data_IF_526222464534
#
_entry.id   IF_526222464534
#
_cell.length_a   1.000
_cell.length_b   1.000
_cell.length_c   1.000
_cell.angle_alpha   90.00
_cell.angle_beta   90.00
_cell.angle_gamma   90.00
#
_symmetry.space_group_name_H-M   'P 1'
#
loop_
_entity.id
_entity.type
_entity.pdbx_description
1 polymer ?
#
# COMPACT_ATOMS: atom_id res chain seq x y z
N UNK A 1 -10.31 -19.35 -23.63
CA UNK A 1 -9.85 -18.86 -22.00
C UNK A 1 -9.32 -17.12 -22.77
N UNK A 2 -10.13 -16.12 -21.62
CA UNK A 2 -10.17 -14.98 -22.85
C UNK A 2 -8.96 -14.13 -21.80
N UNK A 3 -8.72 -13.20 -23.19
CA UNK A 3 -7.21 -12.21 -23.13
C UNK A 3 -7.73 -11.12 -21.98
N UNK A 4 -8.58 -11.22 -21.65
CA UNK A 4 -9.40 -9.91 -20.55
C UNK A 4 -8.57 -10.93 -19.03
N UNK A 5 -8.28 -12.09 -18.97
CA UNK A 5 -7.74 -12.23 -17.92
C UNK A 5 -6.18 -12.08 -17.53
N UNK A 6 -5.15 -12.25 -18.80
CA UNK A 6 -4.16 -11.96 -18.75
C UNK A 6 -3.86 -10.66 -18.41
N UNK A 7 -4.92 -9.60 -19.11
CA UNK A 7 -3.91 -8.48 -19.09
C UNK A 7 -4.55 -7.57 -17.39
N UNK A 8 -5.31 -8.18 -16.85
CA UNK A 8 -5.80 -7.90 -15.43
C UNK A 8 -4.59 -8.42 -14.74
N UNK A 9 -3.97 -9.52 -14.84
CA UNK A 9 -3.06 -10.14 -13.85
C UNK A 9 -1.60 -8.94 -14.52
N UNK A 10 -1.81 -8.97 -15.53
CA UNK A 10 -0.50 -7.59 -15.95
C UNK A 10 -1.02 -6.41 -15.27
N UNK A 11 -2.06 -5.72 -15.40
CA UNK A 11 -2.02 -4.62 -14.61
C UNK A 11 -2.29 -4.52 -12.82
N UNK A 12 -2.45 -5.81 -12.33
CA UNK A 12 -2.24 -6.04 -11.11
C UNK A 12 0.08 -6.07 -10.79
N UNK A 13 0.59 -6.55 -11.72
CA UNK A 13 2.06 -6.77 -11.36
C UNK A 13 2.73 -5.15 -11.61
N UNK A 14 2.37 -4.78 -12.87
CA UNK A 14 2.33 -2.69 -13.04
C UNK A 14 2.31 -2.20 -11.79
N UNK A 15 0.91 -2.46 -11.63
CA UNK A 15 0.70 -1.35 -10.23
C UNK A 15 1.34 -1.99 -9.09
N UNK A 16 1.88 -3.24 -8.84
CA UNK A 16 3.22 -3.71 -7.84
C UNK A 16 4.49 -2.99 -8.16
N UNK A 17 4.74 -3.04 -9.50
CA UNK A 17 5.69 -2.43 -9.32
C UNK A 17 6.10 -1.12 -10.19
N UNK A 18 4.85 -0.49 -10.35
CA UNK A 18 4.56 1.08 -11.05
C UNK A 18 4.66 2.05 -9.80
N UNK A 19 6.08 2.31 -8.97
CA UNK A 19 6.17 3.42 -8.94
C UNK A 19 7.89 3.34 -8.13
N UNK A 20 8.73 3.12 -8.83
CA UNK A 20 10.20 2.99 -8.40
C UNK A 20 10.46 4.58 -8.47
N UNK A 21 9.76 5.38 -8.50
CA UNK A 21 11.07 6.32 -8.75
C UNK A 21 10.72 7.98 -7.57
N UNK A 22 10.13 7.35 -6.29
CA UNK A 22 10.65 7.81 -5.66
C UNK A 22 11.62 7.31 -3.86
N UNK A 23 12.68 6.55 -5.10
CA UNK A 23 13.77 5.95 -4.50
C UNK A 23 14.66 7.27 -4.03
N UNK A 24 15.23 7.37 -2.65
CA UNK A 24 15.99 6.74 -1.85
C UNK A 24 15.93 6.60 -0.69
N UNK A 25 14.12 7.53 -0.05
CA UNK A 25 14.45 7.46 1.55
C UNK A 25 12.41 7.20 1.51
N UNK A 26 11.21 6.29 0.32
CA UNK A 26 10.33 5.92 1.43
C UNK A 26 9.94 4.72 0.17
N UNK A 27 9.62 4.17 1.14
CA UNK A 27 8.58 2.84 0.78
C UNK A 27 7.09 2.86 0.58
N UNK A 28 6.61 1.62 -0.09
CA UNK A 28 5.16 1.58 -0.15
C UNK A 28 5.02 0.47 0.75
N UNK A 29 4.00 0.08 1.80
CA UNK A 29 3.69 -1.08 2.19
C UNK A 29 2.12 -0.92 1.87
N UNK A 30 1.72 -2.43 1.87
CA UNK A 30 0.27 -2.78 1.48
C UNK A 30 0.01 -3.94 2.32
N UNK A 31 -0.67 -3.35 3.51
CA UNK A 31 -1.98 -4.19 3.95
C UNK A 31 -2.99 -4.71 3.95
N UNK A 32 -3.66 -6.16 3.67
CA UNK A 32 -4.89 -6.49 3.81
C UNK A 32 -5.75 -5.98 4.93
N UNK A 33 -6.86 -5.03 4.77
CA UNK A 33 -7.37 -4.67 5.77
C UNK A 33 -8.93 -4.84 5.72
N UNK A 34 -9.19 -5.48 6.18
CA UNK A 34 -11.46 -6.16 5.97
C UNK A 34 -12.00 -4.46 6.43
N UNK A 35 -12.51 -3.61 5.71
CA UNK A 35 -13.41 -2.97 6.35
C UNK A 35 -12.38 -1.74 6.18
N UNK A 36 -11.19 -1.29 5.72
CA UNK A 36 -10.71 -0.33 5.59
C UNK A 36 -10.89 0.89 5.84
N UNK A 37 -10.85 1.41 6.98
CA UNK A 37 -11.08 2.77 7.78
C UNK A 37 -9.51 3.49 8.01
N UNK A 38 -9.91 4.86 7.70
CA UNK A 38 -8.92 5.60 7.30
C UNK A 38 -8.45 5.98 8.62
N UNK A 39 -8.53 6.29 9.57
CA UNK A 39 -7.84 6.74 10.87
C UNK A 39 -7.54 5.29 11.38
N UNK A 40 -8.27 3.44 11.10
CA UNK A 40 -7.49 2.88 11.34
C UNK A 40 -6.20 2.36 10.63
N UNK A 41 -5.87 2.84 9.19
CA UNK A 41 -4.93 2.24 8.08
C UNK A 41 -4.13 3.80 8.78
N UNK A 42 -4.28 4.66 9.06
CA UNK A 42 -2.91 5.72 9.58
C UNK A 42 -2.62 5.07 10.88
N UNK A 43 -3.05 4.78 11.61
CA UNK A 43 -2.62 4.36 12.88
C UNK A 43 -1.74 2.92 12.89
N UNK A 44 -2.53 2.15 11.53
CA UNK A 44 -1.37 1.01 11.64
C UNK A 44 0.30 1.15 11.02
N UNK A 45 -0.60 2.17 10.16
CA UNK A 45 0.94 2.31 8.95
C UNK A 45 1.67 3.48 10.01
N UNK A 46 1.28 4.17 11.46
CA UNK A 46 2.30 4.74 12.07
C UNK A 46 2.99 3.56 12.88
N UNK A 47 2.55 2.79 13.49
CA UNK A 47 2.99 1.48 14.33
C UNK A 47 3.91 0.61 12.97
N UNK A 48 3.54 0.13 12.12
CA UNK A 48 4.51 -0.32 11.75
C UNK A 48 5.59 0.39 10.67
N UNK A 49 5.63 1.90 10.26
CA UNK A 49 6.60 2.43 10.29
C UNK A 49 7.94 2.70 11.37
N UNK A 50 7.31 2.90 12.59
CA UNK A 50 7.61 2.93 14.29
C UNK A 50 8.63 1.47 14.21
N UNK A 51 7.91 0.20 13.85
CA UNK A 51 7.81 -0.80 14.20
C UNK A 51 8.99 -1.55 13.74
N UNK A 52 9.29 -0.94 12.07
CA UNK A 52 9.85 -1.68 11.33
C UNK A 52 11.40 -0.84 11.25
N UNK A 53 11.34 0.59 11.27
CA UNK A 53 12.77 1.01 10.82
C UNK A 53 12.71 2.32 11.44
N UNK A 54 11.89 3.06 12.23
CA UNK A 54 11.51 4.29 12.34
C UNK A 54 11.22 4.79 11.72
N UNK A 55 10.76 4.80 10.60
CA UNK A 55 9.76 5.41 9.48
C UNK A 55 8.55 6.12 9.99
N UNK A 56 8.70 7.33 9.02
CA UNK A 56 7.74 8.13 9.86
C UNK A 56 6.56 7.64 8.39
N UNK A 57 5.59 7.89 8.41
CA UNK A 57 4.20 8.02 7.48
C UNK A 57 3.94 9.45 6.44
N UNK A 58 4.78 9.05 5.32
CA UNK A 58 4.51 9.80 4.25
C UNK A 58 2.85 10.18 3.67
N UNK A 59 2.19 8.92 3.52
CA UNK A 59 0.58 9.17 3.66
C UNK A 59 0.80 7.57 3.42
N UNK A 60 -1.14 7.80 3.31
CA UNK A 60 -1.61 6.72 3.58
C UNK A 60 -3.28 6.56 2.92
N UNK A 61 -3.73 5.47 2.14
CA UNK A 61 -4.90 5.63 1.52
C UNK A 61 -5.70 3.98 1.55
N UNK A 62 -6.56 4.43 1.74
CA UNK A 62 -8.22 2.92 1.71
C UNK A 62 -8.39 2.69 0.21
N UNK A 63 -7.78 1.80 -0.11
CA UNK A 63 -7.83 1.43 -1.26
C UNK A 63 -8.78 -0.01 -1.65
N UNK A 64 -10.23 -0.32 -2.76
CA UNK A 64 -10.54 -1.30 -2.56
C UNK A 64 -11.90 -1.37 -1.85
N UNK A 65 -13.09 -2.55 -2.14
CA UNK A 65 -14.03 -2.55 -1.47
C UNK A 65 -14.09 -3.43 -0.65
N UNK A 66 -15.18 -3.34 0.79
CA UNK A 66 -15.64 -4.67 1.49
C UNK A 66 -14.34 -5.22 2.13
N UNK A 67 -14.31 -6.25 2.18
CA UNK A 67 -13.35 -7.55 3.11
C UNK A 67 -12.02 -7.58 2.19
N UNK A 68 -12.01 -6.92 0.90
CA UNK A 68 -10.96 -7.39 0.30
C UNK A 68 -9.87 -5.66 0.15
N UNK A 69 -10.55 -4.92 1.60
CA UNK A 69 -10.02 -3.52 1.23
C UNK A 69 -8.24 -4.08 1.78
N UNK A 70 -8.12 -2.56 1.18
CA UNK A 70 -6.16 -2.89 1.22
C UNK A 70 -6.18 -1.32 2.15
N UNK A 71 -5.49 -1.58 3.27
CA UNK A 71 -4.28 -0.08 3.47
C UNK A 71 -2.99 -0.05 2.71
N UNK A 72 -2.83 1.12 2.07
CA UNK A 72 -1.48 0.94 1.56
C UNK A 72 -1.11 2.48 2.40
N UNK A 73 0.19 2.40 2.73
CA UNK A 73 1.06 3.35 3.39
C UNK A 73 2.39 3.64 2.88
N UNK A 74 2.57 4.97 2.90
CA UNK A 74 3.80 5.62 2.40
C UNK A 74 4.85 5.76 3.56
N UNK A 75 5.79 4.98 3.88
CA UNK A 75 6.85 4.80 4.88
C UNK A 75 7.90 5.86 4.38
N UNK A 76 8.52 6.54 5.48
CA UNK A 76 9.55 7.58 4.69
C UNK A 76 10.57 7.43 5.70
N UNK A 77 12.04 7.39 5.10
CA UNK A 77 13.23 8.06 6.10
C UNK A 77 13.43 9.20 6.07
N UNK A 78 13.92 9.73 7.18
CA UNK A 78 14.31 11.42 7.37
C UNK A 78 16.17 10.81 6.22
#
# INVERSE_FOLDING_TARGET
MNARYVTLCFFLVLVLHGDSTLADSCRQFVKVHPFCFDAMCKGNCFLEGKASDGSYVGGYKCDGHGIWSLCICLLCKH
#
